data_IF_455559489848
#
_entry.id   IF_455559489848
#
_cell.length_a   1.000
_cell.length_b   1.000
_cell.length_c   1.000
_cell.angle_alpha   90.00
_cell.angle_beta   90.00
_cell.angle_gamma   90.00
#
_symmetry.space_group_name_H-M   'P 1'
#
loop_
_entity.id
_entity.type
_entity.pdbx_description
1 polymer ?
#
# COMPACT_ATOMS: atom_id res chain seq x y z
N UNK A 1 24.30 -36.44 14.80
CA UNK A 1 25.52 -35.49 14.77
C UNK A 1 24.39 -34.18 14.69
N UNK A 2 24.31 -33.58 15.91
CA UNK A 2 25.75 -32.44 16.25
C UNK A 2 25.90 -31.70 14.98
N UNK A 3 25.56 -30.32 15.30
CA UNK A 3 26.34 -29.79 16.10
C UNK A 3 24.81 -28.03 15.97
N UNK A 4 24.53 -27.41 16.87
CA UNK A 4 24.67 -26.69 17.89
C UNK A 4 24.33 -25.24 17.24
N UNK A 5 23.16 -24.25 18.23
CA UNK A 5 23.38 -23.65 19.72
C UNK A 5 23.91 -22.31 18.85
N UNK A 6 23.71 -20.92 19.39
CA UNK A 6 23.20 -20.46 20.58
C UNK A 6 22.25 -19.10 20.65
N UNK A 7 21.50 -19.66 22.47
CA UNK A 7 20.83 -18.25 22.98
C UNK A 7 21.81 -17.69 23.92
N UNK A 8 21.64 -16.68 24.01
CA UNK A 8 22.02 -15.90 25.07
C UNK A 8 21.18 -14.76 26.12
N UNK A 9 20.65 -15.52 26.86
CA UNK A 9 19.80 -14.77 28.09
C UNK A 9 20.85 -14.67 29.52
N UNK A 10 20.73 -13.63 30.07
CA UNK A 10 21.89 -13.39 31.08
C UNK A 10 20.41 -12.70 32.21
N UNK A 11 20.43 -13.29 32.83
CA UNK A 11 19.44 -12.99 33.94
C UNK A 11 20.41 -13.88 35.26
N UNK A 12 20.79 -12.51 36.47
CA UNK A 12 21.31 -12.62 37.26
C UNK A 12 20.62 -12.02 38.47
N UNK A 13 19.57 -12.97 39.46
CA UNK A 13 19.22 -12.78 40.62
C UNK A 13 20.23 -13.09 41.71
N UNK A 14 20.63 -11.98 42.81
CA UNK A 14 20.82 -12.49 43.99
C UNK A 14 20.06 -12.15 45.17
N UNK A 15 20.10 -12.63 45.94
CA UNK A 15 18.97 -12.04 46.72
C UNK A 15 19.36 -11.21 48.18
N UNK A 16 18.76 -10.62 48.86
CA UNK A 16 18.46 -10.35 49.66
C UNK A 16 19.31 -10.00 51.05
N UNK A 17 19.45 -8.71 51.36
CA UNK A 17 19.80 -8.81 53.06
C UNK A 17 19.24 -7.00 53.49
N UNK A 18 17.98 -6.64 54.55
CA UNK A 18 17.70 -5.54 54.78
C UNK A 18 18.83 -4.92 55.67
N UNK A 19 18.87 -3.83 55.83
CA UNK A 19 19.18 -2.48 57.10
C UNK A 19 19.20 -1.20 56.45
N UNK A 20 18.69 -0.87 57.72
CA UNK A 20 18.49 0.75 58.01
C UNK A 20 18.86 1.85 57.92
N UNK A 21 18.52 2.89 58.07
CA UNK A 21 18.60 4.61 56.88
C UNK A 21 19.98 5.21 57.32
N UNK A 22 20.34 5.94 56.67
CA UNK A 22 21.25 7.13 57.00
C UNK A 22 21.23 7.87 55.52
N UNK A 23 20.92 9.53 55.27
CA UNK A 23 20.57 10.20 56.07
C UNK A 23 20.50 11.72 55.08
N UNK A 24 19.86 12.63 55.11
CA UNK A 24 19.28 13.83 54.78
C UNK A 24 20.87 14.42 54.38
N UNK A 25 20.92 15.24 53.19
CA UNK A 25 21.12 16.28 52.99
C UNK A 25 20.63 17.43 53.20
N UNK A 26 20.43 18.45 53.86
CA UNK A 26 20.17 19.79 53.73
C UNK A 26 20.42 20.65 53.09
N UNK A 27 19.62 21.75 52.28
CA UNK A 27 20.05 22.65 51.12
C UNK A 27 21.27 23.58 51.28
N UNK A 28 21.78 23.63 50.24
CA UNK A 28 22.38 24.53 49.39
C UNK A 28 21.67 25.63 48.45
N UNK A 29 21.41 26.60 49.68
CA UNK A 29 21.61 28.27 49.23
C UNK A 29 21.01 28.70 47.54
N UNK A 30 19.94 29.53 47.60
CA UNK A 30 19.84 30.54 46.39
C UNK A 30 20.83 30.91 46.07
N UNK A 31 21.56 30.67 44.42
CA UNK A 31 22.39 32.00 44.18
C UNK A 31 21.56 32.61 42.55
N UNK A 32 21.19 33.52 43.00
CA UNK A 32 20.43 34.64 41.58
C UNK A 32 21.89 34.59 40.89
N UNK A 33 21.37 33.55 39.31
CA UNK A 33 21.83 33.92 38.37
C UNK A 33 20.94 34.95 37.80
N UNK A 34 20.89 35.99 36.96
CA UNK A 34 20.15 36.69 36.47
C UNK A 34 19.85 36.22 34.65
N UNK A 35 18.87 35.96 34.66
CA UNK A 35 18.38 35.44 33.84
C UNK A 35 17.58 36.27 32.45
N UNK A 36 19.10 36.57 31.62
CA UNK A 36 18.96 37.98 30.84
C UNK A 36 17.90 37.01 29.63
N UNK A 37 16.90 37.67 30.01
CA UNK A 37 15.78 37.36 28.73
C UNK A 37 16.39 37.41 27.11
N UNK A 38 16.71 36.58 26.84
CA UNK A 38 17.06 36.65 25.14
C UNK A 38 14.66 36.75 24.63
N UNK A 39 15.01 37.21 23.58
CA UNK A 39 13.79 37.48 23.13
C UNK A 39 13.84 36.24 22.19
N UNK A 40 12.78 35.66 21.85
CA UNK A 40 12.65 34.60 21.18
C UNK A 40 12.98 34.90 19.49
N UNK A 41 14.10 34.43 19.19
CA UNK A 41 14.45 34.45 17.16
C UNK A 41 12.91 33.93 16.85
N UNK A 42 13.21 35.44 15.89
CA UNK A 42 12.22 34.88 14.77
C UNK A 42 12.11 33.23 14.53
N UNK A 43 11.71 32.56 14.08
CA UNK A 43 11.74 31.09 13.74
C UNK A 43 12.20 31.60 12.07
N UNK A 44 13.39 31.08 11.75
CA UNK A 44 14.21 31.26 10.79
C UNK A 44 13.26 30.69 9.68
N UNK A 45 13.35 31.36 8.23
CA UNK A 45 12.78 30.64 7.43
C UNK A 45 13.77 29.38 6.80
N UNK A 46 12.64 28.23 6.45
CA UNK A 46 13.30 27.09 6.54
C UNK A 46 14.33 27.13 4.88
N UNK A 47 15.32 26.41 5.38
CA UNK A 47 16.09 26.14 4.00
C UNK A 47 15.64 25.54 3.37
N UNK A 48 15.04 26.11 1.95
CA UNK A 48 14.68 25.46 1.03
C UNK A 48 15.90 24.69 0.25
N UNK A 49 16.84 24.60 0.36
CA UNK A 49 17.94 23.21 0.29
C UNK A 49 18.33 22.35 0.73
N UNK A 50 17.46 21.90 1.68
CA UNK A 50 18.12 20.64 3.14
C UNK A 50 16.84 20.08 3.18
N UNK A 51 16.85 19.17 1.91
CA UNK A 51 15.91 18.37 1.70
C UNK A 51 15.48 17.29 2.94
N UNK A 52 16.66 16.86 3.68
CA UNK A 52 16.44 15.59 4.41
C UNK A 52 15.31 16.46 5.65
N UNK A 53 16.03 17.97 5.98
CA UNK A 53 15.24 18.49 6.96
C UNK A 53 13.74 18.80 6.65
N UNK A 54 13.21 19.33 5.75
CA UNK A 54 12.42 19.24 4.83
C UNK A 54 11.54 18.11 5.12
N UNK A 55 12.02 16.89 4.82
CA UNK A 55 11.14 15.88 4.78
C UNK A 55 10.74 15.32 6.11
N UNK A 56 11.81 15.19 6.90
CA UNK A 56 11.47 14.71 8.37
C UNK A 56 10.80 15.77 9.27
N UNK A 57 10.51 17.33 8.80
CA UNK A 57 9.65 18.01 9.31
C UNK A 57 8.38 18.09 8.79
N UNK A 58 7.86 17.90 7.42
CA UNK A 58 6.71 18.14 6.96
C UNK A 58 6.39 17.48 6.20
N UNK A 59 7.07 15.99 5.87
CA UNK A 59 6.62 14.73 5.06
C UNK A 59 6.73 13.67 5.30
N UNK A 60 7.27 12.85 6.37
CA UNK A 60 7.42 12.18 7.10
C UNK A 60 6.55 11.41 7.88
N UNK A 61 5.71 12.33 8.76
CA UNK A 61 4.65 12.31 9.94
C UNK A 61 3.30 12.34 9.35
N UNK A 62 3.14 13.04 7.73
CA UNK A 62 2.28 12.56 6.44
C UNK A 62 1.98 11.64 6.22
N UNK A 63 3.09 10.65 5.91
CA UNK A 63 3.72 9.84 5.48
C UNK A 63 3.16 8.87 6.01
N UNK A 64 3.72 8.30 7.11
CA UNK A 64 3.51 7.52 8.04
C UNK A 64 1.89 7.65 9.11
N UNK A 65 1.31 8.71 8.60
CA UNK A 65 -0.35 8.69 8.67
C UNK A 65 -0.97 8.23 7.65
N UNK A 66 -0.58 8.22 6.62
CA UNK A 66 -1.08 7.33 5.49
C UNK A 66 -1.65 9.21 4.84
N UNK A 67 -1.58 10.17 4.95
CA UNK A 67 -2.39 11.56 4.83
C UNK A 67 -1.53 11.54 3.48
N UNK A 68 -0.18 11.07 2.57
CA UNK A 68 0.26 11.39 2.28
C UNK A 68 0.31 10.44 0.87
N UNK A 69 -0.66 9.51 1.16
CA UNK A 69 -0.92 8.42 -0.05
C UNK A 69 -2.19 8.58 -0.17
N UNK A 70 -2.55 10.06 -0.23
CA UNK A 70 -4.11 10.30 -1.01
C UNK A 70 -3.63 11.75 -1.49
N UNK A 71 -4.92 11.49 -2.62
CA UNK A 71 -4.52 13.36 -3.01
C UNK A 71 -5.58 13.89 -2.60
N UNK A 72 -5.61 15.15 -1.96
CA UNK A 72 -6.94 15.94 -1.22
C UNK A 72 -6.42 17.17 -1.02
N UNK A 73 -7.78 18.36 -1.02
CA UNK A 73 -7.21 19.56 -0.98
C UNK A 73 -8.51 20.04 0.08
N UNK A 74 -8.94 19.46 0.81
CA UNK A 74 -9.68 19.32 2.12
C UNK A 74 -9.16 17.91 2.93
N UNK A 75 -9.33 18.73 4.20
CA UNK A 75 -9.08 17.69 5.15
C UNK A 75 -9.94 16.28 5.18
N UNK A 76 -11.37 16.60 4.83
CA UNK A 76 -12.39 15.85 4.61
C UNK A 76 -12.06 14.57 3.91
N UNK A 77 -11.19 15.03 2.48
CA UNK A 77 -10.96 13.96 1.86
C UNK A 77 -9.57 13.44 2.84
N UNK A 78 -8.95 13.19 3.53
CA UNK A 78 -7.82 13.06 4.47
C UNK A 78 -8.20 11.88 4.65
N UNK A 79 -9.78 11.68 5.48
CA UNK A 79 -10.31 10.82 5.75
C UNK A 79 -9.87 10.50 7.44
N UNK A 80 -10.50 10.40 8.71
CA UNK A 80 -10.51 10.39 10.34
C UNK A 80 -9.91 9.64 10.60
N UNK A 81 -9.13 8.07 9.75
CA UNK A 81 -8.66 7.48 10.41
C UNK A 81 -7.10 7.60 10.21
N UNK A 82 -6.65 8.20 8.83
CA UNK A 82 -5.35 9.43 8.57
C UNK A 82 -5.05 10.22 9.83
N UNK A 83 -6.04 10.89 10.15
CA UNK A 83 -5.76 12.24 10.48
C UNK A 83 -5.69 11.52 12.22
N UNK A 84 -6.26 10.80 12.73
CA UNK A 84 -5.97 10.09 14.05
C UNK A 84 -4.92 9.46 14.30
N UNK A 85 -4.42 8.66 13.03
CA UNK A 85 -3.04 8.30 12.97
C UNK A 85 -2.05 9.14 13.21
N UNK A 86 -2.12 10.45 12.27
CA UNK A 86 -1.24 11.44 12.90
C UNK A 86 -0.95 12.05 13.67
N UNK A 87 -2.06 12.23 14.93
CA UNK A 87 -1.88 12.12 16.33
C UNK A 87 -1.59 10.85 16.68
N UNK A 88 -1.50 10.08 16.95
CA UNK A 88 -0.86 8.57 17.35
C UNK A 88 1.00 8.56 17.06
N UNK A 89 0.94 9.24 15.82
CA UNK A 89 2.64 9.50 15.73
C UNK A 89 3.27 9.90 16.53
N UNK A 90 2.59 11.00 17.22
CA UNK A 90 3.00 12.59 18.16
C UNK A 90 3.07 11.74 19.58
N UNK A 91 1.89 10.70 19.93
CA UNK A 91 2.39 10.28 21.20
C UNK A 91 3.11 9.09 21.09
N UNK A 92 3.30 8.00 20.02
CA UNK A 92 4.36 7.19 20.19
C UNK A 92 5.90 7.96 20.03
N UNK A 93 6.07 8.96 19.86
CA UNK A 93 7.16 9.44 20.19
C UNK A 93 7.66 9.72 21.72
N UNK A 94 6.45 10.06 22.86
CA UNK A 94 6.34 9.79 23.91
C UNK A 94 6.26 8.98 24.42
N UNK A 95 5.71 8.10 24.23
CA UNK A 95 5.15 6.64 24.57
C UNK A 95 6.10 5.40 24.32
N UNK A 96 6.38 5.22 23.13
CA UNK A 96 7.29 3.89 22.75
C UNK A 96 6.17 3.02 22.16
N UNK A 97 7.04 1.50 21.83
CA UNK A 97 5.31 0.89 21.72
C UNK A 97 4.29 0.65 22.05
N UNK A 98 3.91 1.48 23.43
CA UNK A 98 2.66 1.11 24.25
C UNK A 98 1.85 1.90 23.93
N UNK A 99 1.60 2.01 22.38
CA UNK A 99 -0.19 3.09 22.27
C UNK A 99 -0.89 2.57 22.50
N UNK A 100 -1.85 3.33 23.63
CA UNK A 100 -3.02 3.19 23.68
C UNK A 100 -4.22 2.68 22.92
N UNK A 101 -5.44 1.72 22.95
CA UNK A 101 -6.34 1.40 21.76
C UNK A 101 -6.91 2.49 21.84
N UNK A 102 -7.47 3.27 21.96
CA UNK A 102 -8.05 4.71 22.22
C UNK A 102 -7.36 5.95 22.88
N UNK A 103 -7.69 6.71 22.54
CA UNK A 103 -7.06 8.71 22.38
C UNK A 103 -8.71 9.65 22.59
N UNK A 104 -8.05 9.94 23.62
CA UNK A 104 -9.60 11.45 23.98
C UNK A 104 -9.65 11.89 23.13
N UNK A 105 -10.89 12.26 22.34
CA UNK A 105 -11.26 12.87 21.16
C UNK A 105 -10.33 14.89 21.27
N UNK A 106 -11.36 15.38 22.21
CA UNK A 106 -10.87 16.76 22.40
C UNK A 106 -8.99 16.75 22.47
N UNK A 107 -8.05 16.12 22.63
CA UNK A 107 -7.17 15.93 22.37
C UNK A 107 -6.85 15.63 20.83
N UNK A 108 -6.82 14.73 20.52
CA UNK A 108 -6.84 14.99 18.90
C UNK A 108 -7.37 15.60 18.16
N UNK A 109 -8.50 15.92 18.41
CA UNK A 109 -9.05 17.04 17.30
C UNK A 109 -8.08 18.33 17.46
N UNK A 110 -7.77 19.24 19.00
CA UNK A 110 -6.86 19.96 19.22
C UNK A 110 -5.22 20.06 18.33
N UNK A 111 -5.12 18.82 18.82
CA UNK A 111 -3.89 18.71 18.06
C UNK A 111 -4.10 18.88 16.45
N UNK A 112 -4.76 18.19 16.11
CA UNK A 112 -4.74 18.23 14.40
C UNK A 112 -5.21 19.59 13.92
N UNK A 113 -5.99 20.05 15.16
CA UNK A 113 -6.45 21.40 14.34
C UNK A 113 -4.95 22.32 14.22
N UNK A 114 -4.32 21.86 14.78
CA UNK A 114 -2.85 22.93 14.95
C UNK A 114 -2.14 23.06 13.49
N UNK A 115 -2.50 21.65 12.83
CA UNK A 115 -2.25 20.79 11.41
C UNK A 115 -3.06 21.27 10.19
N UNK A 116 -3.85 20.76 10.59
CA UNK A 116 -5.13 20.83 9.33
C UNK A 116 -6.60 22.35 9.76
N UNK A 117 -7.03 22.40 8.35
CA UNK A 117 -8.41 23.09 8.80
C UNK A 117 -9.20 22.20 8.41
N UNK A 118 -9.69 21.51 9.96
CA UNK A 118 -10.54 20.47 9.79
C UNK A 118 -11.60 21.08 11.21
N UNK A 119 -12.79 20.47 10.54
CA UNK A 119 -13.98 21.03 11.55
C UNK A 119 -14.36 19.45 12.38
N UNK A 120 -14.21 18.49 13.50
CA UNK A 120 -14.37 17.56 14.03
C UNK A 120 -15.48 16.86 13.71
N UNK A 121 -16.86 18.07 13.61
CA UNK A 121 -17.99 17.44 13.36
C UNK A 121 -18.60 16.84 12.40
N UNK A 122 -17.98 17.50 10.88
CA UNK A 122 -18.36 16.92 10.06
C UNK A 122 -17.38 16.17 9.45
N UNK A 123 -15.95 16.20 10.09
CA UNK A 123 -14.86 15.00 9.06
C UNK A 123 -14.60 14.14 10.11
N UNK A 124 -14.35 14.18 11.50
CA UNK A 124 -13.51 13.22 12.19
C UNK A 124 -14.50 12.18 13.32
N UNK A 125 -15.88 13.14 14.03
CA UNK A 125 -16.59 12.08 14.64
C UNK A 125 -17.73 11.59 13.39
N UNK A 126 -17.75 11.99 12.65
CA UNK A 126 -18.69 10.80 11.82
C UNK A 126 -18.13 9.51 11.40
N UNK A 127 -16.63 9.46 11.58
CA UNK A 127 -16.43 8.17 11.09
C UNK A 127 -16.60 7.16 12.38
N UNK A 128 -16.45 5.95 11.67
CA UNK A 128 -16.53 4.50 11.94
C UNK A 128 -15.28 4.07 13.49
N UNK A 129 -14.45 5.12 13.55
CA UNK A 129 -13.34 5.04 14.85
C UNK A 129 -13.31 5.89 15.67
N UNK A 130 -14.78 6.94 16.10
CA UNK A 130 -15.07 7.71 16.91
C UNK A 130 -16.13 6.74 17.71
N UNK A 131 -16.14 7.00 19.33
CA UNK A 131 -17.15 6.14 20.09
C UNK A 131 -16.97 6.83 21.37
N UNK A 132 -18.67 7.65 20.87
CA UNK A 132 -19.77 8.60 21.47
C UNK A 132 -19.75 8.29 23.17
N UNK A 133 -19.53 7.68 23.51
CA UNK A 133 -19.98 6.93 24.40
C UNK A 133 -18.94 6.87 25.16
N UNK A 134 -17.74 6.92 24.78
CA UNK A 134 -16.21 6.75 25.13
C UNK A 134 -15.56 8.62 25.15
N UNK A 135 -16.11 9.27 24.13
CA UNK A 135 -15.77 10.42 23.69
C UNK A 135 -14.31 10.25 23.27
N UNK A 136 -13.77 9.36 22.67
CA UNK A 136 -12.26 8.85 22.19
C UNK A 136 -12.39 8.39 20.84
N UNK A 137 -11.37 8.40 19.97
CA UNK A 137 -11.24 7.60 18.70
C UNK A 137 -10.55 6.17 18.95
N UNK A 138 -10.92 5.15 18.14
CA UNK A 138 -9.86 3.86 18.20
C UNK A 138 -8.96 4.19 17.59
N UNK A 139 -7.85 3.36 17.84
CA UNK A 139 -6.47 3.55 16.66
C UNK A 139 -6.40 1.81 16.97
N UNK A 140 -6.18 1.84 15.54
CA UNK A 140 -5.66 0.36 14.84
C UNK A 140 -4.59 0.06 14.45
N UNK A 141 -3.66 0.85 14.73
CA UNK A 141 -2.50 0.52 14.68
C UNK A 141 -2.19 1.13 13.17
N UNK A 142 -0.75 1.28 13.22
CA UNK A 142 -0.15 2.58 11.81
C UNK A 142 -0.10 1.20 10.66
N UNK A 143 -0.31 1.79 9.27
CA UNK A 143 -0.34 0.59 8.62
C UNK A 143 1.30 1.97 7.45
N UNK A 144 2.11 0.40 6.40
CA UNK A 144 3.13 1.11 5.85
C UNK A 144 4.51 1.37 6.57
N UNK A 145 5.23 0.79 5.83
CA UNK A 145 6.88 0.99 6.37
C UNK A 145 7.52 1.49 4.98
N UNK A 146 6.76 2.67 4.27
CA UNK A 146 7.58 3.57 3.32
C UNK A 146 8.54 4.72 3.88
N UNK A 147 9.50 4.69 3.11
CA UNK A 147 10.12 6.05 2.89
C UNK A 147 9.71 7.14 1.87
N UNK A 148 9.57 8.62 2.62
CA UNK A 148 9.68 9.60 1.83
C UNK A 148 11.03 10.80 1.60
N UNK A 149 11.40 11.27 0.44
CA UNK A 149 12.19 12.24 0.63
C UNK A 149 11.58 13.00 -0.51
N UNK A 150 11.89 14.87 -0.27
CA UNK A 150 12.02 15.82 -0.58
C UNK A 150 12.92 15.81 -1.84
N UNK A 151 12.28 16.07 -2.86
CA UNK A 151 13.25 16.85 -4.15
C UNK A 151 13.23 17.57 -4.51
N UNK A 152 12.65 18.27 -4.37
CA UNK A 152 12.13 19.98 -4.93
C UNK A 152 11.35 21.10 -3.72
N UNK A 153 11.79 22.12 -3.66
CA UNK A 153 10.89 22.71 -2.44
C UNK A 153 10.86 24.67 -3.28
N UNK A 154 9.96 25.05 -3.08
CA UNK A 154 9.44 26.67 -3.07
C UNK A 154 8.80 27.08 -2.14
N UNK A 155 9.41 28.45 -2.26
CA UNK A 155 8.55 29.47 -0.82
C UNK A 155 7.90 30.24 -1.30
N UNK A 156 6.77 30.93 -1.55
CA UNK A 156 6.07 32.29 -2.63
C UNK A 156 4.70 32.50 -1.01
N UNK A 157 4.91 33.68 -0.68
CA UNK A 157 3.89 34.12 -0.09
C UNK A 157 3.78 33.57 1.34
N UNK A 158 4.54 32.42 1.94
CA UNK A 158 4.32 31.78 3.14
C UNK A 158 3.67 29.94 2.40
N UNK A 159 3.29 30.14 1.44
CA UNK A 159 3.10 29.27 0.79
C UNK A 159 4.83 28.26 0.86
N UNK A 160 5.35 26.71 1.43
CA UNK A 160 5.36 26.42 1.29
C UNK A 160 5.37 24.94 0.30
N UNK A 161 5.66 24.80 -0.71
CA UNK A 161 5.32 23.77 -1.76
C UNK A 161 6.67 22.76 -1.24
N UNK A 162 6.64 21.66 -1.64
CA UNK A 162 7.26 20.71 -2.01
C UNK A 162 7.40 19.39 -2.55
N UNK A 163 7.94 19.08 -3.91
CA UNK A 163 7.75 17.90 -4.09
C UNK A 163 8.52 16.55 -3.41
N UNK A 164 8.06 15.50 -3.42
CA UNK A 164 8.57 14.47 -2.57
C UNK A 164 8.44 13.13 -3.62
N UNK A 165 9.23 12.08 -3.37
CA UNK A 165 9.19 10.97 -3.65
C UNK A 165 9.11 9.97 -2.60
N UNK A 166 7.77 9.24 -2.46
CA UNK A 166 7.68 7.93 -1.85
C UNK A 166 8.19 6.55 -2.37
N UNK A 167 9.05 5.89 -1.52
CA UNK A 167 9.75 4.74 -2.12
C UNK A 167 9.53 3.15 -1.16
N UNK A 168 9.85 2.62 -1.65
CA UNK A 168 9.26 0.83 -1.30
C UNK A 168 10.06 0.40 -0.23
N UNK A 169 9.49 -0.07 0.98
CA UNK A 169 10.46 -0.59 2.14
C UNK A 169 11.69 -1.92 1.87
N UNK A 170 11.55 -2.02 0.49
CA UNK A 170 12.44 -3.13 -0.56
C UNK A 170 13.83 -3.03 -0.37
N UNK A 171 13.83 -1.68 -0.08
CA UNK A 171 15.59 -1.23 -0.14
C UNK A 171 15.81 -1.15 -1.37
N UNK A 172 15.29 -0.82 -2.99
CA UNK A 172 16.02 -1.18 -3.94
C UNK A 172 15.91 0.61 -4.56
N UNK A 173 15.82 1.26 -3.83
CA UNK A 173 15.19 2.97 -4.33
C UNK A 173 14.21 3.15 -5.43
N UNK A 174 13.38 1.83 -5.04
CA UNK A 174 11.92 2.19 -5.76
C UNK A 174 11.28 3.55 -5.51
N UNK A 175 10.91 4.22 -6.38
CA UNK A 175 9.60 5.26 -6.38
C UNK A 175 7.89 4.98 -6.55
N UNK A 176 7.68 4.45 -5.38
CA UNK A 176 6.08 3.64 -5.74
C UNK A 176 4.96 4.54 -6.43
N UNK A 177 5.24 5.69 -5.40
CA UNK A 177 4.55 7.26 -5.90
C UNK A 177 5.36 8.67 -5.83
N UNK A 178 4.81 9.23 -6.02
CA UNK A 178 5.34 11.04 -5.63
C UNK A 178 4.32 11.55 -5.25
N UNK A 179 4.94 13.09 -4.79
CA UNK A 179 3.43 14.12 -4.76
C UNK A 179 4.17 15.70 -4.82
N UNK A 180 3.07 16.66 -4.60
CA UNK A 180 3.50 17.83 -3.99
C UNK A 180 2.56 18.40 -3.15
N UNK A 181 3.41 18.32 -1.99
CA UNK A 181 2.28 19.07 -0.94
C UNK A 181 2.35 20.63 -0.35
N UNK A 182 1.34 21.29 -0.40
CA UNK A 182 1.47 22.47 -0.48
C UNK A 182 1.00 22.85 1.71
N UNK A 183 1.61 23.85 2.02
CA UNK A 183 2.24 23.62 3.17
C UNK A 183 2.03 25.57 3.96
N UNK A 184 0.91 26.13 4.17
CA UNK A 184 1.21 27.37 4.79
C UNK A 184 2.16 27.50 6.39
N UNK A 185 3.10 28.70 5.91
CA UNK A 185 3.84 28.83 7.14
C UNK A 185 3.18 30.06 7.80
N UNK A 186 3.33 29.87 9.36
CA UNK A 186 2.79 31.04 9.83
C UNK A 186 3.84 31.59 10.47
N UNK A 187 4.11 32.88 10.58
CA UNK A 187 5.47 33.92 11.32
C UNK A 187 5.46 33.45 12.41
N UNK A 188 5.13 32.57 13.05
CA UNK A 188 5.38 31.94 14.78
C UNK A 188 6.03 30.31 14.66
N UNK A 189 6.14 30.41 13.19
CA UNK A 189 6.78 29.19 12.84
C UNK A 189 6.16 27.83 13.12
N UNK A 190 4.76 28.14 13.31
CA UNK A 190 3.44 26.63 13.04
C UNK A 190 3.32 26.68 11.12
N UNK A 191 2.82 25.78 11.14
CA UNK A 191 2.00 25.50 9.87
C UNK A 191 0.94 24.75 10.01
N UNK A 192 0.41 24.79 8.55
CA UNK A 192 -0.99 24.23 8.14
C UNK A 192 -0.59 23.87 6.81
N UNK A 193 -1.13 22.49 6.35
CA UNK A 193 -1.43 21.72 5.54
C UNK A 193 -3.06 21.76 4.51
N UNK A 194 -2.55 22.73 3.13
CA UNK A 194 -3.54 22.76 2.43
C UNK A 194 -3.75 22.18 1.40
N UNK A 195 -2.93 20.96 0.71
CA UNK A 195 -3.15 20.19 -0.15
C UNK A 195 -1.89 18.87 -0.01
N UNK A 196 -2.59 18.11 -0.78
CA UNK A 196 -1.71 16.96 -1.44
C UNK A 196 -1.68 16.37 -2.44
N UNK A 197 -1.06 16.11 -3.59
CA UNK A 197 -1.58 15.90 -5.09
C UNK A 197 -0.08 14.52 -4.96
N UNK A 198 -0.86 13.53 -4.87
CA UNK A 198 -0.65 12.35 -5.03
C UNK A 198 -0.26 11.82 -6.30
N UNK A 199 0.61 11.31 -7.15
CA UNK A 199 0.84 10.70 -7.93
C UNK A 199 1.91 9.73 -8.60
N UNK A 200 1.05 8.86 -8.97
CA UNK A 200 1.61 7.58 -9.17
C UNK A 200 2.48 7.42 -10.25
N UNK A 201 4.09 6.65 -10.65
CA UNK A 201 4.81 7.23 -11.68
C UNK A 201 4.03 6.76 -12.60
N UNK A 202 4.36 8.03 -14.08
CA UNK A 202 3.79 8.23 -15.01
C UNK A 202 4.75 6.92 -16.08
N UNK A 203 3.75 5.55 -16.60
CA UNK A 203 4.35 4.96 -17.28
C UNK A 203 4.13 5.05 -19.08
N UNK A 204 5.49 5.75 -19.54
CA UNK A 204 4.97 5.86 -20.82
C UNK A 204 4.76 4.45 -21.52
N UNK A 205 3.38 5.10 -22.33
CA UNK A 205 2.82 4.41 -22.92
C UNK A 205 3.21 3.80 -24.67
N UNK A 206 3.92 2.83 -24.85
CA UNK A 206 4.51 1.96 -26.51
C UNK A 206 3.30 1.54 -26.99
N UNK A 207 4.01 0.97 -28.35
CA UNK A 207 3.18 0.65 -29.15
C UNK A 207 1.63 1.33 -29.56
N UNK A 208 0.56 0.53 -30.58
CA UNK A 208 -0.47 0.80 -30.60
C UNK A 208 -1.33 0.64 -30.14
N UNK A 209 -2.56 1.68 -29.68
CA UNK A 209 -3.85 1.89 -28.55
C UNK A 209 -4.73 0.66 -28.92
N UNK A 210 -5.34 0.31 -30.55
CA UNK A 210 -5.64 -0.32 -30.63
C UNK A 210 -4.87 -2.33 -30.11
N UNK A 211 -4.50 -2.23 -30.88
CA UNK A 211 -3.09 -3.85 -30.54
C UNK A 211 -2.99 -3.73 -28.81
N UNK A 212 -2.84 -2.79 -28.00
CA UNK A 212 -2.94 -2.76 -26.51
C UNK A 212 -4.13 -3.32 -26.22
N UNK A 213 -5.17 -2.75 -26.33
CA UNK A 213 -6.58 -3.25 -25.95
C UNK A 213 -6.81 -4.54 -26.53
N UNK A 214 -6.76 -4.76 -27.70
CA UNK A 214 -6.85 -6.54 -27.99
C UNK A 214 -6.03 -7.63 -27.42
N UNK A 215 -4.77 -6.74 -26.74
CA UNK A 215 -3.54 -7.72 -25.88
C UNK A 215 -4.64 -8.20 -24.46
N UNK A 216 -5.02 -6.43 -24.23
CA UNK A 216 -5.73 -6.96 -22.72
C UNK A 216 -6.56 -7.74 -22.52
N UNK A 217 -8.03 -7.61 -24.09
CA UNK A 217 -8.88 -8.25 -23.94
C UNK A 217 -8.32 -9.80 -23.89
N UNK A 218 -8.08 -10.14 -24.88
CA UNK A 218 -7.16 -11.56 -24.61
C UNK A 218 -6.80 -11.99 -23.46
N UNK A 219 -5.59 -11.30 -23.11
CA UNK A 219 -4.73 -11.76 -22.19
C UNK A 219 -4.97 -11.49 -21.20
N UNK A 220 -5.30 -9.86 -20.51
CA UNK A 220 -5.04 -9.60 -19.39
C UNK A 220 -6.80 -9.43 -18.83
N UNK A 221 -7.81 -8.96 -19.01
CA UNK A 221 -9.41 -9.29 -18.97
C UNK A 221 -9.30 -10.50 -18.28
N UNK A 222 -9.12 -11.65 -18.74
CA UNK A 222 -9.41 -12.61 -18.37
C UNK A 222 -8.83 -12.95 -16.88
N UNK A 223 -8.04 -12.20 -16.25
CA UNK A 223 -7.68 -12.59 -15.02
C UNK A 223 -7.72 -11.72 -13.91
N UNK A 224 -8.56 -10.89 -14.45
CA UNK A 224 -8.94 -9.40 -13.47
C UNK A 224 -9.34 -10.15 -12.32
N UNK A 225 -10.69 -10.90 -12.13
CA UNK A 225 -11.39 -11.48 -10.60
C UNK A 225 -11.07 -12.20 -10.10
N UNK A 226 -10.29 -13.52 -10.25
CA UNK A 226 -9.30 -13.54 -9.66
C UNK A 226 -8.09 -12.57 -9.58
N UNK A 227 -8.24 -11.16 -9.37
CA UNK A 227 -7.06 -10.09 -9.78
C UNK A 227 -5.79 -10.46 -8.63
N UNK A 228 -5.66 -10.90 -7.73
CA UNK A 228 -5.01 -11.79 -7.20
C UNK A 228 -3.68 -12.08 -7.80
N UNK A 229 -4.10 -12.79 -9.30
CA UNK A 229 -2.98 -13.66 -10.05
C UNK A 229 -1.92 -12.28 -10.62
N UNK A 230 -2.47 -10.98 -11.10
CA UNK A 230 -1.68 -9.70 -11.03
C UNK A 230 -1.43 -8.51 -9.88
N UNK A 231 -1.74 -9.49 -8.52
CA UNK A 231 -0.62 -8.47 -7.48
C UNK A 231 0.10 -9.44 -6.57
N UNK A 232 0.51 -10.22 -7.28
CA UNK A 232 2.00 -11.05 -6.58
C UNK A 232 2.54 -11.67 -7.47
N UNK A 233 3.96 -11.63 -7.24
CA UNK A 233 5.08 -12.49 -8.30
C UNK A 233 4.86 -13.92 -8.45
N UNK A 234 5.04 -14.91 -9.80
CA UNK A 234 5.00 -15.32 -9.91
C UNK A 234 5.58 -16.23 -11.38
N UNK A 235 6.48 -16.76 -11.36
CA UNK A 235 7.41 -17.43 -12.17
C UNK A 235 7.07 -18.50 -12.52
N UNK A 236 6.17 -19.35 -12.18
CA UNK A 236 5.14 -20.56 -12.75
C UNK A 236 3.69 -20.54 -12.29
N UNK A 237 2.84 -21.09 -13.35
CA UNK A 237 1.75 -21.75 -12.56
C UNK A 237 1.66 -22.37 -11.23
N UNK A 238 2.62 -23.11 -11.48
CA UNK A 238 2.45 -23.75 -9.65
C UNK A 238 2.97 -23.18 -8.69
N UNK A 239 3.32 -22.15 -8.49
CA UNK A 239 3.51 -21.28 -7.57
C UNK A 239 2.14 -20.19 -7.18
N UNK A 240 1.45 -20.32 -7.86
CA UNK A 240 -0.05 -19.46 -7.52
C UNK A 240 -0.77 -20.30 -6.54
N UNK A 241 -1.96 -20.42 -6.02
CA UNK A 241 -3.10 -21.13 -5.02
C UNK A 241 -3.86 -22.22 -5.95
N UNK A 242 -4.39 -22.88 -6.32
CA UNK A 242 -5.13 -23.68 -7.24
C UNK A 242 -6.34 -23.06 -7.44
N UNK A 243 -7.04 -22.52 -5.88
CA UNK A 243 -8.24 -21.38 -6.20
C UNK A 243 -7.71 -20.67 -6.57
N UNK A 244 -6.95 -19.66 -7.22
CA UNK A 244 -6.80 -18.80 -7.80
C UNK A 244 -7.23 -19.40 -9.75
N UNK A 245 -6.36 -20.48 -9.80
CA UNK A 245 -6.60 -21.18 -11.18
C UNK A 245 -8.18 -21.39 -11.27
N UNK A 246 -8.99 -21.72 -10.44
CA UNK A 246 -10.25 -22.14 -10.25
C UNK A 246 -10.95 -21.16 -10.13
N UNK A 247 -10.80 -19.74 -10.18
CA UNK A 247 -11.48 -18.75 -10.11
C UNK A 247 -11.31 -17.76 -11.50
N UNK A 248 -10.19 -18.11 -11.98
CA UNK A 248 -9.92 -18.04 -13.63
C UNK A 248 -11.46 -18.90 -14.50
N UNK A 249 -11.16 -19.95 -13.97
CA UNK A 249 -11.98 -20.62 -14.87
C UNK A 249 -13.52 -20.33 -14.30
N UNK A 250 -14.32 -20.27 -13.55
CA UNK A 250 -15.75 -19.37 -13.18
C UNK A 250 -15.48 -18.27 -13.64
N UNK A 251 -14.79 -17.42 -13.42
CA UNK A 251 -15.13 -16.14 -13.80
C UNK A 251 -15.19 -16.27 -15.50
N UNK A 252 -14.39 -16.10 -16.42
CA UNK A 252 -14.35 -16.90 -17.82
C UNK A 252 -15.60 -17.19 -18.16
N UNK A 253 -16.31 -18.34 -17.07
CA UNK A 253 -17.05 -19.11 -17.53
C UNK A 253 -16.59 -20.42 -18.79
N UNK A 254 -15.21 -21.07 -18.06
CA UNK A 254 -14.93 -21.89 -19.65
C UNK A 254 -15.51 -23.09 -19.92
N UNK A 255 -16.41 -23.48 -18.67
CA UNK A 255 -17.36 -24.78 -19.34
C UNK A 255 -18.97 -24.21 -19.68
N UNK A 256 -18.96 -22.91 -20.08
CA UNK A 256 -20.26 -22.19 -20.53
C UNK A 256 -21.78 -23.06 -19.60
N UNK A 257 -21.31 -22.53 -18.18
CA UNK A 257 -22.55 -22.91 -17.67
C UNK A 257 -23.73 -21.82 -17.24
N UNK A 258 -24.63 -21.88 -17.09
CA UNK A 258 -25.62 -21.17 -16.94
C UNK A 258 -25.57 -19.93 -15.55
N UNK A 259 -25.39 -18.92 -15.44
CA UNK A 259 -25.21 -17.46 -14.63
C UNK A 259 -26.38 -16.68 -14.79
N UNK A 260 -26.34 -15.74 -13.80
CA UNK A 260 -27.73 -15.48 -13.23
C UNK A 260 -26.97 -13.90 -13.58
N UNK A 261 -27.95 -12.66 -13.57
CA UNK A 261 -27.17 -11.43 -13.70
C UNK A 261 -26.02 -11.12 -13.24
N UNK A 262 -25.79 -11.25 -11.89
CA UNK A 262 -24.76 -10.84 -11.03
C UNK A 262 -23.62 -12.07 -11.26
N UNK A 263 -23.40 -12.53 -12.67
CA UNK A 263 -22.44 -13.88 -12.57
C UNK A 263 -22.18 -14.83 -11.76
N UNK A 264 -23.33 -15.20 -10.64
CA UNK A 264 -23.42 -16.46 -10.13
C UNK A 264 -23.70 -17.48 -10.41
N UNK A 265 -23.60 -18.54 -10.29
CA UNK A 265 -23.62 -20.36 -10.59
C UNK A 265 -25.06 -20.85 -9.56
N UNK A 266 -25.77 -21.38 -9.75
CA UNK A 266 -26.71 -21.70 -9.42
C UNK A 266 -26.67 -22.34 -7.82
N UNK A 267 -26.93 -21.86 -6.65
CA UNK A 267 -26.40 -22.83 -5.56
C UNK A 267 -26.40 -23.82 -5.70
N UNK A 268 -25.17 -24.64 -5.22
CA UNK A 268 -24.74 -25.88 -4.96
C UNK A 268 -24.29 -26.51 -6.57
N UNK A 269 -24.44 -25.72 -7.32
CA UNK A 269 -24.08 -26.08 -8.83
C UNK A 269 -22.36 -26.72 -8.86
N UNK A 270 -22.31 -27.75 -9.49
CA UNK A 270 -21.15 -28.52 -9.36
C UNK A 270 -20.88 -28.86 -10.89
N UNK A 271 -19.53 -29.00 -11.12
CA UNK A 271 -19.13 -29.78 -12.70
C UNK A 271 -17.91 -30.24 -12.16
N UNK A 272 -17.96 -31.53 -13.31
CA UNK A 272 -17.18 -32.94 -13.20
C UNK A 272 -15.52 -32.15 -13.02
N UNK A 273 -15.23 -33.24 -12.36
CA UNK A 273 -13.44 -32.46 -11.97
C UNK A 273 -12.53 -32.74 -13.38
N UNK A 274 -12.76 -33.58 -14.05
CA UNK A 274 -12.08 -34.24 -15.47
C UNK A 274 -12.33 -32.76 -16.44
N UNK A 275 -13.73 -32.25 -16.12
CA UNK A 275 -14.05 -30.91 -16.99
C UNK A 275 -13.51 -29.70 -17.19
N UNK A 276 -13.33 -29.62 -15.46
CA UNK A 276 -12.46 -28.35 -14.91
C UNK A 276 -10.89 -28.29 -14.91
N UNK A 277 -10.50 -29.51 -14.71
CA UNK A 277 -9.24 -29.71 -14.68
C UNK A 277 -8.19 -29.15 -16.34
N UNK A 278 -9.22 -29.74 -17.03
CA UNK A 278 -8.98 -30.02 -18.65
C UNK A 278 -8.78 -28.43 -18.92
N UNK A 279 -10.22 -27.71 -18.60
CA UNK A 279 -10.52 -26.10 -19.21
C UNK A 279 -9.45 -25.16 -18.46
N UNK A 280 -8.99 -25.43 -17.53
CA UNK A 280 -7.56 -25.04 -16.39
C UNK A 280 -6.47 -24.86 -17.42
N UNK A 281 -6.11 -26.75 -17.92
CA UNK A 281 -4.79 -26.73 -18.16
C UNK A 281 -4.68 -26.10 -19.70
N UNK A 282 -5.74 -25.95 -20.09
CA UNK A 282 -5.45 -25.30 -21.59
C UNK A 282 -5.09 -23.90 -21.63
N UNK A 283 -4.33 -23.49 -20.32
CA UNK A 283 -4.43 -21.95 -20.16
C UNK A 283 -3.03 -21.88 -18.91
N UNK A 284 -2.74 -23.17 -18.26
CA UNK A 284 -1.78 -23.19 -17.03
C UNK A 284 -1.07 -24.31 -17.30
N UNK A 285 -0.26 -24.21 -17.30
CA UNK A 285 0.52 -25.81 -17.29
C UNK A 285 1.03 -26.44 -15.79
N UNK A 286 0.10 -26.78 -15.18
CA UNK A 286 -0.21 -27.92 -13.90
C UNK A 286 -0.25 -28.99 -13.93
N UNK A 287 -0.16 -30.00 -12.86
CA UNK A 287 -0.84 -30.91 -12.44
C UNK A 287 -2.18 -31.30 -12.01
N UNK A 288 -3.11 -32.40 -12.20
CA UNK A 288 -3.95 -32.31 -12.13
C UNK A 288 -4.36 -32.17 -10.59
N UNK A 289 -3.57 -32.94 -9.97
CA UNK A 289 -3.14 -33.48 -8.50
C UNK A 289 -2.90 -32.22 -7.59
N UNK A 290 -2.23 -31.27 -8.29
CA UNK A 290 -2.28 -29.95 -7.78
C UNK A 290 -3.29 -29.42 -7.71
N UNK A 291 -4.73 -28.94 -9.05
CA UNK A 291 -5.32 -28.59 -8.96
C UNK A 291 -6.42 -29.00 -8.00
N UNK A 292 -6.31 -30.15 -7.32
CA UNK A 292 -7.46 -31.02 -6.54
C UNK A 292 -6.61 -30.45 -5.18
N UNK A 293 -6.34 -29.82 -4.63
CA UNK A 293 -5.66 -29.24 -3.15
C UNK A 293 -6.42 -27.65 -3.45
N UNK A 294 -7.20 -26.85 -4.26
CA UNK A 294 -8.42 -26.13 -4.35
C UNK A 294 -9.40 -26.76 -2.97
N UNK A 295 -9.91 -25.49 -2.47
CA UNK A 295 -10.76 -25.66 -1.66
C UNK A 295 -12.23 -26.34 -2.22
N UNK A 296 -12.64 -25.83 -3.46
CA UNK A 296 -13.50 -25.97 -4.05
C UNK A 296 -13.69 -27.95 -4.57
N UNK A 297 -12.80 -27.87 -4.22
CA UNK A 297 -12.84 -29.77 -4.82
C UNK A 297 -13.57 -30.33 -3.95
N UNK A 298 -14.38 -31.59 -4.30
CA UNK A 298 -15.05 -32.88 -3.51
C UNK A 298 -14.84 -34.04 -4.09
N UNK A 299 -13.84 -34.41 -3.32
CA UNK A 299 -13.78 -35.80 -3.23
C UNK A 299 -14.30 -37.07 -3.81
N UNK A 300 -15.32 -37.08 -2.83
CA UNK A 300 -16.77 -37.83 -2.85
C UNK A 300 -17.25 -37.89 -3.82
N UNK A 301 -17.54 -36.67 -4.49
CA UNK A 301 -18.01 -36.28 -5.92
C UNK A 301 -17.36 -36.62 -7.26
N UNK A 302 -15.98 -36.32 -7.30
CA UNK A 302 -15.16 -36.43 -8.08
C UNK A 302 -15.22 -34.99 -8.30
N UNK A 303 -15.68 -34.01 -8.18
CA UNK A 303 -16.14 -32.25 -9.03
C UNK A 303 -15.97 -31.13 -8.16
N UNK A 304 -16.08 -30.25 -9.20
CA UNK A 304 -15.52 -28.86 -8.27
C UNK A 304 -17.10 -27.97 -7.87
N UNK A 305 -17.24 -27.87 -6.61
CA UNK A 305 -18.64 -26.82 -6.24
C UNK A 305 -18.19 -25.33 -6.81
N UNK A 306 -18.73 -24.85 -8.36
CA UNK A 306 -19.14 -23.96 -8.82
C UNK A 306 -19.19 -22.42 -8.12
N UNK A 307 -18.44 -21.63 -8.32
CA UNK A 307 -18.60 -20.16 -7.61
C UNK A 307 -18.51 -19.04 -8.61
N UNK A 308 -19.46 -17.50 -8.03
CA UNK A 308 -19.31 -16.82 -9.01
C UNK A 308 -19.82 -15.10 -7.96
N UNK A 309 -19.78 -14.26 -8.68
CA UNK A 309 -20.65 -13.39 -8.16
C UNK A 309 -18.68 -12.63 -7.69
N UNK A 310 -17.97 -12.08 -8.27
CA UNK A 310 -16.67 -11.98 -9.15
C UNK A 310 -16.92 -10.49 -9.09
N UNK A 311 -16.84 -9.85 -7.41
CA UNK A 311 -16.40 -8.20 -7.58
C UNK A 311 -15.54 -7.55 -8.32
N UNK A 312 -15.22 -6.81 -8.34
CA UNK A 312 -14.12 -5.62 -8.99
C UNK A 312 -14.08 -4.37 -9.22
N UNK A 313 -13.56 -3.55 -8.07
CA UNK A 313 -13.16 -2.09 -8.19
C UNK A 313 -12.04 -1.54 -8.72
N UNK A 314 -11.25 -2.08 -8.87
CA UNK A 314 -9.95 -1.97 -10.13
C UNK A 314 -10.03 -2.16 -11.69
N UNK A 315 -9.29 -1.70 -12.36
CA UNK A 315 -8.97 -1.90 -14.03
C UNK A 315 -7.71 -2.22 -14.62
N UNK A 316 -7.13 -2.91 -15.86
CA UNK A 316 -6.24 -2.99 -15.77
C UNK A 316 -5.84 -2.76 -17.51
N UNK A 317 -4.76 -2.50 -17.55
CA UNK A 317 -4.53 -1.76 -18.89
C UNK A 317 -3.05 -2.33 -19.91
N UNK A 318 -3.15 -2.48 -20.99
CA UNK A 318 -1.47 -2.81 -21.49
C UNK A 318 -1.14 -1.58 -21.56
N UNK A 319 0.03 -1.35 -21.35
CA UNK A 319 1.09 -0.11 -21.48
C UNK A 319 1.49 -0.07 -22.55
N UNK A 320 2.34 -1.47 -22.55
CA UNK A 320 3.43 -1.60 -23.56
C UNK A 320 3.74 -3.48 -24.08
N UNK A 321 3.96 -3.54 -24.85
CA UNK A 321 4.09 -4.83 -25.43
C UNK A 321 5.19 -5.36 -26.37
N UNK A 322 6.02 -6.50 -25.90
CA UNK A 322 6.97 -7.11 -26.86
C UNK A 322 6.49 -8.67 -27.52
N UNK A 323 6.67 -8.88 -28.97
CA UNK A 323 6.22 -10.29 -29.17
C UNK A 323 7.75 -10.82 -30.06
N UNK A 324 8.07 -11.91 -29.38
CA UNK A 324 9.55 -12.57 -30.70
C UNK A 324 9.31 -14.05 -30.18
N UNK A 325 9.71 -14.99 -31.19
CA UNK A 325 9.46 -16.19 -31.58
C UNK A 325 7.84 -17.34 -30.57
N UNK A 326 7.47 -16.46 -30.49
CA UNK A 326 5.54 -16.88 -30.39
C UNK A 326 5.42 -16.69 -28.76
N UNK A 327 6.69 -15.91 -28.06
CA UNK A 327 6.21 -15.54 -26.64
C UNK A 327 5.70 -13.76 -26.93
N UNK A 328 4.92 -13.34 -26.07
CA UNK A 328 4.44 -12.23 -25.66
C UNK A 328 4.67 -11.18 -24.18
N UNK A 329 5.72 -11.05 -24.57
CA UNK A 329 5.48 -10.02 -23.45
C UNK A 329 4.65 -8.62 -23.15
N UNK A 330 3.99 -8.30 -21.96
CA UNK A 330 2.94 -7.03 -21.54
C UNK A 330 3.46 -6.38 -20.47
N UNK A 331 3.53 -4.92 -20.24
CA UNK A 331 3.48 -4.52 -19.36
C UNK A 331 1.96 -4.40 -18.92
N UNK A 332 1.95 -4.26 -18.09
CA UNK A 332 0.56 -4.67 -17.43
C UNK A 332 0.28 -3.78 -15.85
N UNK A 333 -0.59 -2.04 -16.77
CA UNK A 333 -1.09 -1.30 -15.12
C UNK A 333 -2.06 -1.73 -14.49
N UNK A 334 -2.10 -1.95 -13.30
CA UNK A 334 -3.12 -2.11 -12.30
C UNK A 334 -3.53 -0.62 -11.68
N UNK A 335 -4.72 -0.36 -11.71
CA UNK A 335 -5.38 0.49 -10.81
C UNK A 335 -6.57 0.82 -10.38
N UNK A 336 -6.73 1.50 -8.91
CA UNK A 336 -7.77 1.60 -8.02
C UNK A 336 -9.09 2.22 -9.16
N UNK A 337 -9.97 2.24 -8.59
CA UNK A 337 -11.06 3.21 -9.04
C UNK A 337 -11.20 4.45 -8.95
N UNK A 338 -10.69 5.06 -8.89
CA UNK A 338 -10.46 6.86 -8.39
C UNK A 338 -9.04 7.13 -9.19
N UNK A 339 -8.26 5.95 -9.74
CA UNK A 339 -6.59 6.44 -10.31
C UNK A 339 -7.08 7.16 -11.86
N UNK A 340 -6.16 7.87 -12.15
CA UNK A 340 -6.17 8.09 -13.97
C UNK A 340 -5.47 6.90 -14.73
N UNK A 341 -5.95 6.88 -15.92
CA UNK A 341 -5.36 5.76 -16.97
C UNK A 341 -4.23 5.95 -17.15
N UNK A 342 -3.29 7.10 -16.96
CA UNK A 342 -2.09 6.94 -16.98
C UNK A 342 -0.76 6.82 -15.41
N UNK A 343 -1.79 6.74 -14.17
CA UNK A 343 -1.37 6.84 -13.34
C UNK A 343 -1.50 5.53 -12.50
N UNK A 344 -0.84 3.85 -12.84
CA UNK A 344 -0.83 2.70 -12.44
C UNK A 344 -0.36 2.88 -11.21
N UNK A 345 -1.25 2.08 -9.95
CA UNK A 345 -0.49 1.98 -8.66
C UNK A 345 0.55 0.75 -8.83
N UNK A 346 0.52 0.09 -9.82
CA UNK A 346 1.55 -0.84 -10.04
C UNK A 346 1.70 -1.15 -11.65
N UNK A 347 2.43 -1.66 -12.00
CA UNK A 347 2.79 -2.35 -13.29
C UNK A 347 3.66 -3.75 -13.28
N UNK A 348 3.11 -4.56 -13.70
CA UNK A 348 3.73 -5.77 -13.67
C UNK A 348 4.16 -6.19 -15.31
N UNK A 349 4.64 -6.95 -15.47
CA UNK A 349 5.18 -7.99 -16.93
C UNK A 349 4.38 -9.19 -16.61
N UNK A 350 3.80 -9.88 -18.01
CA UNK A 350 2.73 -10.86 -17.96
C UNK A 350 3.53 -11.45 -18.90
N UNK A 351 3.85 -12.41 -18.62
CA UNK A 351 4.46 -13.19 -19.73
C UNK A 351 3.98 -14.30 -20.31
N UNK A 352 3.06 -14.70 -21.47
CA UNK A 352 2.71 -15.27 -22.36
C UNK A 352 2.88 -16.11 -23.41
N UNK A 353 2.96 -17.92 -23.11
CA UNK A 353 3.48 -18.49 -24.65
C UNK A 353 2.30 -18.57 -25.87
N UNK A 354 2.33 -18.15 -27.17
CA UNK A 354 1.21 -19.23 -27.93
C UNK A 354 1.77 -20.36 -28.09
N UNK A 355 0.52 -21.00 -28.46
CA UNK A 355 0.69 -22.35 -28.64
C UNK A 355 0.78 -22.65 -30.16
N UNK A 356 1.72 -23.70 -30.44
CA UNK A 356 1.57 -24.10 -32.10
C UNK A 356 -0.03 -24.67 -32.40
N UNK A 357 -0.89 -23.59 -33.67
CA UNK A 357 -2.07 -24.08 -34.12
C UNK A 357 -3.12 -23.25 -33.00
N UNK A 358 -2.83 -22.57 -32.88
CA UNK A 358 -3.52 -21.66 -31.70
C UNK A 358 -3.75 -21.69 -30.34
N UNK A 359 -4.38 -20.92 -29.29
CA UNK A 359 -4.54 -20.50 -27.71
C UNK A 359 -2.90 -20.16 -27.37
N UNK A 360 -3.03 -20.19 -26.16
CA UNK A 360 -2.05 -19.40 -25.37
C UNK A 360 -1.70 -20.18 -24.13
N UNK A 361 -0.91 -19.86 -23.32
CA UNK A 361 -0.24 -20.41 -21.72
C UNK A 361 0.65 -18.99 -21.50
N UNK A 362 -0.09 -19.25 -20.01
CA UNK A 362 0.19 -18.04 -19.33
C UNK A 362 1.78 -18.70 -18.53
N UNK A 363 2.93 -18.15 -18.48
CA UNK A 363 4.06 -18.57 -17.91
C UNK A 363 4.69 -18.20 -16.52
N UNK A 364 4.35 -16.54 -17.07
CA UNK A 364 5.00 -15.48 -15.31
C UNK A 364 4.47 -14.52 -15.14
N UNK A 365 4.63 -13.80 -14.34
CA UNK A 365 4.00 -12.36 -14.11
C UNK A 365 4.70 -12.01 -13.00
N UNK A 366 5.36 -10.84 -13.14
CA UNK A 366 6.38 -9.93 -12.43
C UNK A 366 5.97 -8.34 -11.89
N UNK A 367 5.56 -8.16 -10.91
CA UNK A 367 5.64 -6.92 -10.38
C UNK A 367 7.12 -6.36 -10.94
N UNK A 368 6.74 -5.07 -11.18
CA UNK A 368 7.94 -4.27 -11.71
C UNK A 368 8.22 -3.20 -11.22
N UNK A 369 8.87 -3.19 -9.95
CA UNK A 369 9.42 -2.39 -8.69
C UNK A 369 10.26 -0.99 -9.71
N UNK A 370 11.16 -1.09 -10.57
CA UNK A 370 11.80 -0.13 -10.51
C UNK A 370 11.27 1.06 -11.64
N UNK A 371 11.41 2.28 -10.86
CA UNK A 371 11.18 3.38 -11.79
C UNK A 371 12.64 4.25 -12.72
N UNK A 372 11.73 4.98 -13.84
CA UNK A 372 10.71 4.61 -14.89
C UNK A 372 11.72 2.35 -15.31
N UNK A 373 10.65 1.82 -15.25
CA UNK A 373 10.71 -0.07 -15.13
C UNK A 373 12.12 0.46 -16.84
N UNK A 374 12.89 -0.04 -16.73
CA UNK A 374 13.64 -0.01 -18.28
C UNK A 374 12.78 -0.78 -18.83
N UNK A 375 12.14 0.11 -20.09
CA UNK A 375 11.52 -0.32 -21.65
C UNK A 375 11.31 -1.84 -21.34
N UNK A 376 10.63 -2.50 -22.08
CA UNK A 376 10.94 -3.94 -22.25
C UNK A 376 12.02 -3.89 -23.69
N UNK A 377 13.13 -4.25 -23.27
CA UNK A 377 14.47 -3.74 -23.77
C UNK A 377 14.16 -4.53 -25.26
N UNK A 378 14.02 -4.41 -26.33
CA UNK A 378 14.24 -4.88 -27.46
C UNK A 378 15.11 -5.62 -27.32
N UNK A 379 15.37 -6.76 -27.74
CA UNK A 379 16.77 -7.52 -28.42
C UNK A 379 17.41 -6.50 -29.43
N UNK A 380 18.21 -5.61 -28.85
CA UNK A 380 18.91 -5.11 -30.28
C UNK A 380 20.57 -5.90 -30.54
N UNK A 381 19.53 -6.69 -31.23
CA UNK A 381 20.71 -7.10 -33.12
C UNK A 381 20.15 -7.69 -34.14
#
# INVERSE_FOLDING_TARGET
>A
MKKALVLCVALALLAGCAREPAAAPQPQSAAESSAVSAEPAEPAAPDLSDYPALTERYVDRLLASGAAGRTWSTPFNIGADALVDYYALHCMEDLGEQAPAEFPAGEVEEYIGRYFDVDPASCMRIHVRYDEAANAYRFEGLGATCTAQVNKASLEDGLLTLDYDVYSPREDGTVIWSGTVKIRLSPDGGWKYEENEMRYPLYPVGGDGQTREQLAETYVYPMIPSGRLLQYDWSSPGEMEADHLFFYLCFNNLLGMEKDFEGCFAPGATAPAAEVEAAIREYFDVPVEYLRTSQFYRADGDCYEMIGGFGGGGWQSVLDYAEQDGVIELAVGSYGPDDQPDHPMHVGRLTVEKKPGGGFLYRSYEIVHSWPPEPIAFFAE
#
